data_IF_418456926998
#
_entry.id   IF_418456926998
#
_cell.length_a   1.000
_cell.length_b   1.000
_cell.length_c   1.000
_cell.angle_alpha   90.00
_cell.angle_beta   90.00
_cell.angle_gamma   90.00
#
_symmetry.space_group_name_H-M   'P 1'
#
loop_
_entity.id
_entity.type
_entity.pdbx_description
1 polymer ?
#
# COMPACT_ATOMS: atom_id res chain seq x y z
N UNK A 1 38.05 29.59 -44.06
CA UNK A 1 37.54 28.75 -44.96
C UNK A 1 36.41 28.27 -44.16
N UNK A 2 34.96 29.45 -44.46
CA UNK A 2 33.96 28.77 -45.78
C UNK A 2 33.66 27.25 -44.82
N UNK A 3 32.06 27.41 -45.22
CA UNK A 3 30.76 27.63 -45.09
C UNK A 3 29.71 27.84 -44.60
N UNK A 4 29.07 28.69 -43.78
CA UNK A 4 27.52 28.88 -44.17
C UNK A 4 26.13 28.04 -43.62
N UNK A 5 25.20 28.27 -43.08
CA UNK A 5 24.28 29.74 -42.68
C UNK A 5 23.18 29.19 -41.91
N UNK A 6 22.50 30.13 -41.42
CA UNK A 6 21.23 30.86 -41.00
C UNK A 6 20.24 30.39 -41.06
N UNK A 7 19.07 30.16 -40.01
CA UNK A 7 17.70 31.09 -40.22
C UNK A 7 17.61 31.91 -39.27
N UNK A 8 16.62 32.92 -39.64
CA UNK A 8 16.09 33.84 -38.75
C UNK A 8 14.84 33.61 -38.58
N UNK A 9 14.19 34.17 -37.41
CA UNK A 9 12.55 34.23 -37.60
C UNK A 9 11.71 35.35 -38.85
N UNK A 10 10.37 35.54 -38.86
CA UNK A 10 9.82 36.15 -38.21
C UNK A 10 7.88 35.96 -37.82
N UNK A 11 7.71 36.48 -37.16
CA UNK A 11 6.64 36.67 -36.75
C UNK A 11 5.75 37.75 -37.23
N UNK A 12 4.51 37.78 -36.93
CA UNK A 12 3.34 38.78 -38.17
C UNK A 12 2.11 38.35 -37.28
N UNK A 13 1.58 39.64 -36.91
CA UNK A 13 0.35 39.94 -36.07
C UNK A 13 -0.52 41.00 -37.11
N UNK A 14 -1.59 41.11 -37.13
CA UNK A 14 -2.43 41.99 -37.60
C UNK A 14 -3.63 41.67 -36.96
N UNK A 15 -4.75 42.59 -36.56
CA UNK A 15 -6.00 42.83 -35.83
C UNK A 15 -7.25 43.46 -36.95
N UNK A 16 -8.63 42.86 -36.39
CA UNK A 16 -9.97 43.75 -36.22
C UNK A 16 -10.47 43.18 -37.79
N UNK A 17 -11.94 43.39 -37.98
CA UNK A 17 -13.08 44.15 -37.71
C UNK A 17 -14.70 43.02 -37.61
N UNK A 18 -15.21 43.58 -36.64
CA UNK A 18 -17.43 43.88 -36.57
C UNK A 18 -17.83 42.89 -37.66
N UNK A 19 -19.31 42.38 -37.29
CA UNK A 19 -20.27 42.72 -37.88
C UNK A 19 -21.34 41.45 -37.55
N UNK A 20 -22.43 42.18 -37.09
CA UNK A 20 -23.92 41.58 -36.62
C UNK A 20 -24.04 41.28 -38.29
N UNK A 21 -25.26 40.19 -38.53
CA UNK A 21 -26.43 40.09 -38.20
C UNK A 21 -27.73 39.35 -39.09
N UNK A 22 -28.52 38.71 -38.36
CA UNK A 22 -29.87 37.67 -39.10
C UNK A 22 -30.02 36.67 -40.06
N UNK A 23 -30.94 35.58 -39.41
CA UNK A 23 -31.83 35.18 -39.86
C UNK A 23 -31.38 34.16 -40.95
N UNK A 24 -32.07 33.05 -40.80
CA UNK A 24 -32.44 31.89 -41.72
C UNK A 24 -32.45 30.44 -41.86
N UNK A 25 -34.31 30.39 -41.09
CA UNK A 25 -35.14 29.21 -41.16
C UNK A 25 -34.49 27.93 -41.17
N UNK A 26 -35.11 26.59 -40.38
CA UNK A 26 -35.64 25.67 -39.56
C UNK A 26 -35.61 25.02 -41.56
N UNK A 27 -35.10 23.76 -41.01
CA UNK A 27 -36.25 22.61 -41.10
C UNK A 27 -34.80 21.37 -41.12
N UNK A 28 -34.57 20.43 -39.52
CA UNK A 28 -34.93 18.81 -39.40
C UNK A 28 -34.70 19.01 -37.97
N UNK A 29 -35.75 18.99 -37.48
CA UNK A 29 -36.08 17.74 -36.15
C UNK A 29 -35.36 16.33 -37.18
N UNK A 30 -34.80 15.59 -36.27
CA UNK A 30 -35.15 14.24 -35.94
C UNK A 30 -34.02 13.91 -35.25
N UNK A 31 -33.30 14.58 -34.35
CA UNK A 31 -32.23 13.84 -32.60
C UNK A 31 -32.40 14.22 -31.76
N UNK A 32 -33.43 14.84 -30.96
CA UNK A 32 -33.07 15.39 -29.75
C UNK A 32 -34.45 14.75 -28.92
N UNK A 33 -33.99 13.17 -28.84
CA UNK A 33 -35.00 12.74 -27.88
C UNK A 33 -33.86 11.19 -27.80
N UNK A 34 -32.77 11.04 -27.02
CA UNK A 34 -32.41 10.16 -26.31
C UNK A 34 -30.65 10.72 -25.60
N UNK A 35 -30.82 11.63 -24.61
CA UNK A 35 -30.17 11.50 -23.62
C UNK A 35 -30.77 11.82 -22.16
N UNK A 36 -31.90 11.68 -21.79
CA UNK A 36 -32.08 12.17 -20.81
C UNK A 36 -32.80 10.69 -19.97
N UNK A 37 -32.21 10.02 -19.50
CA UNK A 37 -31.94 8.87 -19.07
C UNK A 37 -30.54 8.47 -18.18
N UNK A 38 -29.26 8.59 -18.49
CA UNK A 38 -28.09 8.29 -17.48
C UNK A 38 -28.54 8.99 -16.08
N UNK A 39 -28.80 7.77 -15.24
CA UNK A 39 -28.70 7.70 -13.80
C UNK A 39 -27.14 8.01 -13.48
N UNK A 40 -26.87 9.17 -13.02
CA UNK A 40 -25.13 8.97 -12.90
C UNK A 40 -24.75 8.09 -11.85
N UNK A 41 -24.47 6.66 -12.32
CA UNK A 41 -23.84 5.82 -11.63
C UNK A 41 -22.81 6.71 -10.48
N UNK A 42 -23.71 6.50 -9.12
CA UNK A 42 -22.38 6.90 -8.33
C UNK A 42 -21.86 5.25 -8.27
N UNK A 43 -20.39 5.36 -8.33
CA UNK A 43 -19.50 4.48 -8.15
C UNK A 43 -18.88 4.41 -6.55
N UNK A 44 -18.52 3.19 -5.87
CA UNK A 44 -18.45 3.54 -4.92
C UNK A 44 -16.95 4.19 -4.38
N UNK A 45 -16.22 3.52 -5.75
CA UNK A 45 -14.66 4.39 -5.38
C UNK A 45 -14.73 6.05 -6.61
N UNK A 46 -13.78 6.79 -6.04
CA UNK A 46 -13.67 7.77 -6.78
C UNK A 46 -12.35 8.52 -7.06
N UNK A 47 -12.04 8.50 -8.16
CA UNK A 47 -10.58 8.95 -8.83
C UNK A 47 -10.56 10.31 -8.38
N UNK A 48 -9.80 10.28 -7.41
CA UNK A 48 -9.40 12.12 -7.09
C UNK A 48 -7.76 11.87 -6.72
N UNK A 49 -7.11 12.97 -6.82
CA UNK A 49 -5.38 12.52 -6.32
C UNK A 49 -5.50 12.80 -4.45
N UNK A 50 -6.76 13.17 -4.11
CA UNK A 50 -7.09 12.84 -2.69
C UNK A 50 -7.05 11.96 -1.93
N UNK A 51 -7.11 10.43 -3.08
CA UNK A 51 -7.47 9.40 -2.40
C UNK A 51 -6.42 8.29 -2.85
N UNK A 52 -5.97 7.29 -2.07
CA UNK A 52 -5.14 6.28 -2.66
C UNK A 52 -6.32 5.40 -2.69
N UNK A 53 -5.90 4.06 -3.26
CA UNK A 53 -6.13 3.24 -3.62
C UNK A 53 -5.80 2.00 -2.84
N UNK A 54 -6.47 1.38 -2.32
CA UNK A 54 -6.22 -0.29 -1.12
C UNK A 54 -6.27 -1.41 -1.66
N UNK A 55 -5.07 -2.10 -2.52
CA UNK A 55 -6.04 -3.52 -2.87
C UNK A 55 -5.70 -4.42 -2.06
N UNK A 56 -6.73 -5.12 -1.48
CA UNK A 56 -6.85 -6.63 -0.67
C UNK A 56 -6.86 -7.63 -1.91
N UNK A 57 -6.08 -8.90 -1.59
CA UNK A 57 -6.62 -10.18 -2.25
C UNK A 57 -7.27 -11.46 -1.53
N UNK A 58 -9.01 -12.02 -1.49
CA UNK A 58 -8.81 -12.61 -0.93
C UNK A 58 -8.41 -14.15 -1.27
N UNK A 59 -8.24 -14.94 -0.64
CA UNK A 59 -7.56 -16.37 -0.61
C UNK A 59 -8.66 -17.05 -1.90
N UNK A 60 -8.03 -17.95 -2.41
CA UNK A 60 -9.14 -18.60 -2.58
C UNK A 60 -9.76 -20.07 -1.74
N UNK A 61 -11.28 -19.96 -2.03
CA UNK A 61 -11.79 -20.71 -1.20
C UNK A 61 -11.18 -22.59 -1.14
N UNK A 62 -10.39 -22.51 -2.13
CA UNK A 62 -9.88 -23.80 -2.77
C UNK A 62 -8.23 -23.94 -2.19
N UNK A 63 -7.82 -22.73 -1.46
CA UNK A 63 -6.29 -22.76 -1.15
C UNK A 63 -6.30 -23.34 0.66
N UNK A 64 -5.50 -24.39 0.56
CA UNK A 64 -5.42 -25.76 2.05
C UNK A 64 -4.56 -24.65 2.95
N UNK A 65 -3.82 -23.61 2.99
CA UNK A 65 -3.14 -23.20 4.05
C UNK A 65 -4.22 -22.47 4.27
N UNK A 66 -5.15 -21.47 3.79
CA UNK A 66 -5.69 -20.62 4.45
C UNK A 66 -7.45 -21.08 4.28
N UNK A 67 -7.44 -22.30 4.27
CA UNK A 67 -8.58 -23.26 4.71
C UNK A 67 -9.44 -23.15 6.31
N UNK A 68 -8.47 -22.91 6.93
CA UNK A 68 -9.36 -23.10 8.42
C UNK A 68 -9.18 -21.65 9.06
N UNK A 69 -8.90 -20.25 8.44
CA UNK A 69 -8.90 -19.04 8.21
C UNK A 69 -9.78 -18.25 7.44
N UNK A 70 -9.74 -18.90 6.31
CA UNK A 70 -10.66 -18.73 4.62
C UNK A 70 -12.18 -17.49 5.50
N UNK A 71 -12.99 -17.97 6.39
CA UNK A 71 -13.88 -17.03 6.72
C UNK A 71 -13.37 -16.07 7.25
N UNK A 72 -12.45 -16.01 8.54
CA UNK A 72 -12.01 -14.98 9.21
C UNK A 72 -11.46 -14.07 8.55
N UNK A 73 -10.72 -14.13 7.71
CA UNK A 73 -9.79 -13.34 6.60
C UNK A 73 -11.20 -12.49 5.59
N UNK A 74 -12.19 -13.03 4.77
CA UNK A 74 -13.50 -12.40 4.06
C UNK A 74 -13.84 -11.96 4.79
N UNK A 75 -14.44 -11.67 6.14
CA UNK A 75 -14.63 -11.10 7.37
C UNK A 75 -13.97 -9.99 7.43
N UNK A 76 -12.66 -10.36 7.62
CA UNK A 76 -12.12 -8.46 8.33
C UNK A 76 -11.98 -8.27 6.50
N UNK A 77 -12.02 -8.62 5.82
CA UNK A 77 -11.63 -7.57 4.53
C UNK A 77 -13.01 -6.73 3.89
N UNK A 78 -13.85 -7.57 4.38
CA UNK A 78 -15.67 -6.95 4.31
C UNK A 78 -15.47 -5.66 5.03
N UNK A 79 -15.45 -5.65 6.68
CA UNK A 79 -15.10 -4.55 7.12
C UNK A 79 -14.06 -3.62 7.03
N UNK A 80 -13.17 -4.15 6.24
CA UNK A 80 -11.95 -2.89 6.46
C UNK A 80 -12.33 -2.37 5.00
N UNK A 81 -12.95 -2.87 4.17
CA UNK A 81 -13.22 -2.48 2.77
C UNK A 81 -14.46 -1.48 3.22
N UNK A 82 -15.19 -1.42 4.15
CA UNK A 82 -16.61 -0.65 4.67
C UNK A 82 -15.64 0.76 5.72
N UNK A 83 -14.30 0.04 6.27
CA UNK A 83 -13.93 1.71 6.44
C UNK A 83 -13.32 2.26 6.10
N UNK A 84 -12.65 1.59 4.41
CA UNK A 84 -12.06 2.14 3.78
C UNK A 84 -12.73 3.12 3.15
N UNK A 85 -14.23 2.98 2.60
CA UNK A 85 -15.17 3.38 1.42
C UNK A 85 -15.71 4.46 2.41
N UNK A 86 -15.79 5.50 1.14
CA UNK A 86 -15.79 7.41 1.26
C UNK A 86 -14.74 7.99 2.07
N UNK A 87 -13.43 7.39 2.96
CA UNK A 87 -12.12 8.27 3.24
C UNK A 87 -10.97 8.01 1.76
N UNK A 88 -10.79 6.71 1.33
CA UNK A 88 -9.69 6.14 0.40
C UNK A 88 -10.59 5.52 -0.76
N UNK A 89 -10.08 5.03 -1.43
CA UNK A 89 -10.79 4.10 -2.73
C UNK A 89 -9.90 2.36 -1.91
N UNK A 90 -11.05 1.20 -2.30
CA UNK A 90 -11.06 0.13 -1.99
C UNK A 90 -10.96 -1.03 -3.20
N UNK A 91 -10.13 -1.71 -3.75
CA UNK A 91 -10.24 -2.89 -4.53
C UNK A 91 -10.31 -4.31 -4.05
N UNK A 92 -10.92 -5.04 -4.13
CA UNK A 92 -10.41 -6.87 -3.62
C UNK A 92 -10.57 -7.64 -4.42
N UNK A 93 -9.46 -8.06 -4.84
CA UNK A 93 -9.25 -9.16 -5.84
C UNK A 93 -9.80 -10.70 -4.97
N UNK A 94 -10.50 -11.22 -5.78
CA UNK A 94 -10.97 -12.42 -5.69
C UNK A 94 -11.34 -13.21 -6.84
N UNK A 95 -10.97 -14.74 -6.64
CA UNK A 95 -10.98 -15.68 -7.74
C UNK A 95 -13.05 -15.73 -7.98
N UNK A 96 -13.40 -16.38 -9.13
CA UNK A 96 -14.56 -16.47 -9.05
C UNK A 96 -15.52 -17.36 -8.37
N UNK A 97 -14.74 -18.33 -7.72
CA UNK A 97 -15.26 -19.12 -6.42
C UNK A 97 -15.05 -18.61 -5.31
N UNK A 98 -14.79 -17.87 -4.80
CA UNK A 98 -14.59 -16.98 -3.69
C UNK A 98 -15.48 -15.92 -3.68
N UNK A 99 -15.20 -15.13 -4.92
CA UNK A 99 -16.51 -13.59 -5.08
C UNK A 99 -17.81 -14.11 -4.57
N UNK A 100 -18.98 -15.10 -4.75
CA UNK A 100 -19.75 -15.08 -3.89
C UNK A 100 -19.59 -14.87 -2.62
N UNK A 101 -19.01 -14.92 -1.64
CA UNK A 101 -18.84 -14.81 -0.22
C UNK A 101 -18.68 -13.29 -0.31
N UNK A 102 -17.99 -12.78 -0.55
CA UNK A 102 -18.46 -10.90 -1.08
C UNK A 102 -19.19 -10.17 -1.05
N UNK A 103 -20.00 -11.30 -2.51
CA UNK A 103 -21.37 -10.70 -2.87
C UNK A 103 -22.66 -10.18 -2.49
N UNK A 104 -22.76 -9.04 -2.00
CA UNK A 104 -23.69 -8.56 -1.25
C UNK A 104 -23.72 -7.75 -0.11
N UNK A 105 -22.29 -7.95 0.53
CA UNK A 105 -21.42 -7.74 1.15
C UNK A 105 -21.14 -6.43 1.21
N UNK A 106 -20.55 -6.40 -0.05
CA UNK A 106 -19.78 -4.90 -0.40
C UNK A 106 -20.08 -4.54 -1.80
N UNK A 107 -19.95 -3.46 -2.31
CA UNK A 107 -20.40 -3.06 -3.12
C UNK A 107 -19.89 -3.95 -4.45
N UNK A 108 -20.26 -4.18 -5.61
CA UNK A 108 -20.38 -5.21 -6.55
C UNK A 108 -18.65 -4.27 -7.69
N UNK A 109 -18.81 -3.16 -7.57
CA UNK A 109 -17.90 -1.83 -8.33
C UNK A 109 -16.66 -2.00 -7.85
N UNK A 110 -16.42 -2.56 -6.42
CA UNK A 110 -14.84 -2.38 -5.87
C UNK A 110 -14.21 -4.51 -5.80
N UNK A 111 -14.81 -5.12 -6.38
CA UNK A 111 -14.58 -6.69 -6.93
C UNK A 111 -14.27 -6.75 -8.39
N UNK A 112 -12.75 -7.16 -8.30
CA UNK A 112 -11.98 -7.58 -9.41
C UNK A 112 -12.00 -8.85 -9.67
N UNK A 113 -12.15 -9.74 -10.41
CA UNK A 113 -12.27 -10.86 -10.77
C UNK A 113 -10.83 -10.92 -11.17
N UNK A 114 -9.67 -12.05 -10.26
CA UNK A 114 -8.64 -12.25 -10.80
C UNK A 114 -7.63 -12.86 -10.19
N UNK A 115 -6.43 -13.74 -10.55
CA UNK A 115 -5.94 -14.73 -9.48
C UNK A 115 -4.70 -14.21 -9.01
N UNK A 116 -4.31 -14.00 -7.86
CA UNK A 116 -3.35 -13.14 -7.25
C UNK A 116 -3.50 -14.14 -5.86
N UNK A 117 -2.18 -14.86 -5.55
CA UNK A 117 -1.76 -16.19 -5.00
C UNK A 117 -1.58 -16.02 -3.21
N UNK A 118 -1.58 -14.59 -3.33
CA UNK A 118 -1.64 -14.71 -1.67
C UNK A 118 -2.19 -13.19 -1.27
N UNK A 119 -2.68 -13.57 -0.01
CA UNK A 119 -3.19 -12.48 1.12
C UNK A 119 -2.23 -11.11 1.27
N UNK A 120 -1.31 -11.48 1.24
CA UNK A 120 -0.10 -10.65 1.95
C UNK A 120 0.43 -9.26 0.87
N UNK A 121 -0.82 -9.01 0.43
CA UNK A 121 -0.69 -7.65 -0.53
C UNK A 121 0.46 -6.78 -0.53
N UNK A 122 0.92 -6.72 0.57
CA UNK A 122 2.34 -5.67 0.88
C UNK A 122 3.59 -6.20 0.56
N UNK A 123 3.73 -7.71 0.53
CA UNK A 123 5.42 -8.45 0.52
C UNK A 123 5.52 -8.83 -0.79
N UNK A 124 4.75 -9.31 -1.71
CA UNK A 124 5.64 -9.30 -3.08
C UNK A 124 4.73 -8.15 -3.86
N UNK A 125 4.16 -7.15 -3.95
CA UNK A 125 4.18 -6.42 -4.77
C UNK A 125 4.86 -5.29 -5.33
N UNK A 126 4.59 -3.82 -5.18
CA UNK A 126 5.58 -2.85 -5.37
C UNK A 126 5.35 -2.04 -4.14
N UNK A 127 6.44 -1.55 -3.58
CA UNK A 127 6.72 -0.44 -2.50
C UNK A 127 6.22 0.87 -3.10
N UNK A 128 6.50 1.97 -2.28
CA UNK A 128 6.11 3.14 -2.62
C UNK A 128 5.13 3.49 -3.96
N UNK A 129 3.89 3.62 -3.31
CA UNK A 129 2.73 4.23 -4.06
C UNK A 129 3.05 5.40 -4.75
N UNK A 130 3.81 6.39 -4.94
CA UNK A 130 4.52 7.54 -5.62
C UNK A 130 4.94 7.59 -6.87
N UNK A 131 6.36 6.02 -6.22
CA UNK A 131 7.22 5.60 -7.65
C UNK A 131 7.09 4.28 -7.42
N UNK A 132 6.04 3.30 -8.05
CA UNK A 132 6.21 1.85 -7.53
C UNK A 132 7.95 1.40 -7.99
N UNK A 133 8.07 0.14 -7.13
CA UNK A 133 9.10 -0.11 -7.43
C UNK A 133 8.38 -1.73 -7.21
N UNK A 134 9.07 -2.95 -8.06
CA UNK A 134 8.80 -4.08 -7.52
C UNK A 134 10.32 -4.76 -7.53
N UNK A 135 10.34 -5.33 -6.19
CA UNK A 135 11.34 -5.78 -5.95
C UNK A 135 11.10 -7.35 -6.04
N UNK A 136 12.31 -8.57 -6.18
CA UNK A 136 12.16 -9.74 -6.10
C UNK A 136 11.25 -10.18 -4.52
N UNK A 137 10.29 -10.79 -4.18
CA UNK A 137 10.06 -11.29 -3.11
C UNK A 137 11.20 -12.44 -2.83
N UNK A 138 10.92 -12.21 -1.22
CA UNK A 138 11.76 -13.03 -0.40
C UNK A 138 11.31 -14.37 -0.23
N UNK A 139 11.26 -15.23 0.45
CA UNK A 139 11.42 -16.71 1.12
C UNK A 139 10.98 -16.63 2.53
N UNK A 140 11.01 -15.91 2.99
CA UNK A 140 11.20 -15.96 4.39
C UNK A 140 10.02 -16.56 4.82
N UNK A 141 8.85 -16.30 4.71
CA UNK A 141 7.51 -16.89 5.30
C UNK A 141 7.18 -18.32 4.49
N UNK A 142 7.90 -18.51 3.37
CA UNK A 142 7.39 -19.83 2.40
C UNK A 142 8.82 -20.40 1.46
N UNK A 143 8.57 -21.73 0.77
CA UNK A 143 9.68 -22.11 -0.22
C UNK A 143 9.78 -20.96 -1.26
N UNK A 144 11.11 -21.06 -1.97
CA UNK A 144 11.75 -20.71 -2.84
C UNK A 144 10.92 -20.44 -3.73
N UNK A 145 9.81 -22.02 -4.42
CA UNK A 145 8.96 -21.87 -5.19
C UNK A 145 8.07 -21.49 -5.02
N UNK A 146 7.55 -21.54 -4.33
CA UNK A 146 6.02 -20.80 -3.36
C UNK A 146 6.27 -19.70 -3.71
N UNK A 147 7.34 -18.45 -3.28
CA UNK A 147 7.70 -17.54 -3.05
C UNK A 147 7.69 -17.13 -4.79
N UNK A 148 8.23 -17.59 -5.36
CA UNK A 148 8.29 -17.59 -6.90
C UNK A 148 6.94 -17.70 -7.64
N UNK A 149 5.87 -18.24 -7.41
CA UNK A 149 4.49 -18.49 -8.02
C UNK A 149 3.67 -17.22 -7.34
N UNK A 150 4.14 -16.98 -6.09
CA UNK A 150 3.21 -15.75 -5.80
C UNK A 150 3.75 -14.48 -6.04
N UNK A 151 5.12 -14.30 -6.70
CA UNK A 151 5.29 -13.23 -7.31
C UNK A 151 5.25 -13.07 -8.83
N UNK A 152 5.07 -14.21 -9.11
CA UNK A 152 4.62 -14.39 -10.64
C UNK A 152 2.81 -13.98 -10.85
N UNK A 153 2.19 -14.88 -9.94
CA UNK A 153 0.44 -14.31 -10.18
C UNK A 153 0.13 -12.71 -10.48
N UNK A 154 1.17 -12.11 -9.22
CA UNK A 154 1.47 -10.58 -9.12
C UNK A 154 1.69 -9.91 -10.55
N UNK A 155 2.93 -10.60 -10.88
CA UNK A 155 3.53 -10.01 -12.41
C UNK A 155 2.29 -10.08 -13.26
N UNK A 156 1.59 -11.17 -13.65
CA UNK A 156 0.88 -11.12 -14.86
C UNK A 156 -0.48 -10.47 -14.38
N UNK A 157 -0.69 -10.03 -13.10
CA UNK A 157 -1.83 -9.37 -12.88
C UNK A 157 -1.68 -7.88 -13.30
N UNK A 158 -0.16 -7.37 -12.62
CA UNK A 158 0.47 -5.95 -12.64
C UNK A 158 0.33 -5.75 -14.14
N UNK A 159 0.79 -6.56 -15.48
CA UNK A 159 1.40 -6.97 -16.65
C UNK A 159 0.01 -6.82 -17.21
N UNK A 160 -1.02 -7.00 -17.14
CA UNK A 160 -2.51 -7.37 -17.49
C UNK A 160 -3.17 -6.18 -17.64
N UNK A 161 -3.06 -5.81 -16.40
CA UNK A 161 -3.41 -3.95 -16.11
C UNK A 161 -2.64 -2.75 -16.54
N UNK A 162 -1.81 -2.97 -16.75
CA UNK A 162 -0.80 -2.46 -17.15
C UNK A 162 -0.14 -1.02 -15.93
N UNK A 163 0.12 -1.85 -15.10
CA UNK A 163 0.43 -1.08 -13.86
C UNK A 163 1.99 -0.46 -13.97
N UNK A 164 1.98 0.64 -14.36
CA UNK A 164 3.40 1.15 -14.62
C UNK A 164 4.12 0.80 -12.64
N UNK A 165 6.13 0.42 -12.96
CA UNK A 165 6.42 0.53 -12.16
C UNK A 165 7.78 0.08 -12.57
N UNK A 166 8.61 0.72 -11.66
CA UNK A 166 10.35 -0.14 -12.23
C UNK A 166 10.51 -1.53 -11.56
N UNK A 167 11.22 -2.18 -11.59
CA UNK A 167 11.75 -3.32 -11.21
C UNK A 167 13.20 -3.80 -11.09
N UNK A 168 13.55 -4.24 -9.82
CA UNK A 168 14.82 -4.52 -9.50
C UNK A 168 14.65 -5.98 -9.02
N UNK A 169 16.35 -6.78 -9.11
CA UNK A 169 16.71 -8.02 -8.74
C UNK A 169 17.20 -8.04 -7.33
N UNK A 170 17.28 -6.69 -6.54
CA UNK A 170 17.12 -7.06 -5.24
C UNK A 170 16.05 -7.31 -4.44
N UNK A 171 16.00 -8.13 -3.14
CA UNK A 171 15.12 -9.00 -2.61
C UNK A 171 14.85 -7.90 -1.55
N UNK A 172 13.70 -7.94 -1.59
CA UNK A 172 13.00 -7.40 0.12
C UNK A 172 11.40 -8.29 0.23
N UNK A 173 10.85 -7.99 0.99
CA UNK A 173 9.65 -8.43 0.93
C UNK A 173 9.10 -7.03 1.09
N UNK A 174 8.09 -6.53 0.61
CA UNK A 174 7.76 -4.95 0.68
C UNK A 174 7.33 -4.46 2.10
N UNK A 175 6.77 -5.38 3.24
CA UNK A 175 6.71 -5.12 4.68
C UNK A 175 8.01 -4.85 5.79
N UNK A 176 8.60 -5.01 4.97
CA UNK A 176 10.45 -4.30 5.13
C UNK A 176 10.99 -3.62 4.73
N UNK A 177 9.88 -2.86 4.52
CA UNK A 177 10.01 -1.37 3.55
C UNK A 177 8.79 -0.67 4.22
N UNK A 178 9.71 0.94 4.73
CA UNK A 178 8.51 1.84 5.27
C UNK A 178 9.54 2.82 4.99
N UNK A 179 8.32 3.72 3.88
CA UNK A 179 9.05 4.97 3.69
C UNK A 179 8.09 6.10 3.81
N UNK A 180 8.24 7.15 3.38
CA UNK A 180 7.19 8.33 3.76
C UNK A 180 6.92 9.16 2.76
N UNK A 181 7.41 8.35 1.55
CA UNK A 181 6.52 8.80 0.18
C UNK A 181 7.51 10.00 -0.40
N UNK A 182 8.54 10.52 0.50
CA UNK A 182 9.46 11.89 0.32
C UNK A 182 10.85 11.29 0.36
N UNK A 183 11.19 10.18 0.65
CA UNK A 183 12.52 10.05 -0.02
C UNK A 183 13.24 9.60 1.28
N UNK A 184 12.47 9.33 2.80
CA UNK A 184 13.21 8.44 3.71
C UNK A 184 12.79 7.21 3.84
N UNK A 185 13.82 6.12 3.64
CA UNK A 185 13.24 4.57 4.22
C UNK A 185 14.05 3.88 5.38
N UNK A 186 12.90 3.00 5.36
CA UNK A 186 13.59 2.31 6.42
C UNK A 186 13.42 0.86 6.28
N UNK A 187 14.29 -0.13 6.40
CA UNK A 187 14.56 -1.33 6.46
C UNK A 187 15.27 -2.14 7.65
N UNK A 188 15.35 -3.40 7.72
CA UNK A 188 15.79 -4.08 8.49
C UNK A 188 17.14 -4.84 8.06
N UNK A 189 18.20 -4.97 9.49
CA UNK A 189 19.22 -5.79 8.73
C UNK A 189 19.14 -7.09 7.63
N UNK A 190 18.12 -7.32 7.82
CA UNK A 190 17.63 -8.74 6.77
C UNK A 190 17.89 -8.28 4.92
N UNK A 191 17.73 -6.97 4.91
CA UNK A 191 17.94 -6.71 3.64
C UNK A 191 19.31 -6.98 3.21
N UNK A 192 19.96 -6.16 4.07
CA UNK A 192 21.79 -7.26 3.91
C UNK A 192 22.00 -8.21 3.75
N UNK A 193 21.10 -8.87 4.45
CA UNK A 193 21.51 -10.60 4.66
C UNK A 193 21.36 -11.17 3.44
N UNK A 194 20.11 -11.09 2.91
CA UNK A 194 19.31 -11.27 1.88
C UNK A 194 19.97 -11.08 0.38
N UNK A 195 20.89 -9.87 0.53
CA UNK A 195 21.65 -9.29 -0.65
C UNK A 195 22.87 -9.51 -0.71
N UNK A 196 23.17 -9.96 0.39
CA UNK A 196 25.34 -10.02 0.76
C UNK A 196 25.69 -8.92 0.63
N UNK A 197 25.01 -7.59 0.89
CA UNK A 197 25.36 -6.43 1.44
C UNK A 197 26.05 -5.85 2.49
N UNK A 198 27.15 -4.81 2.55
CA UNK A 198 27.33 -4.43 3.63
C UNK A 198 26.88 -3.43 3.52
N UNK A 199 26.45 -2.57 5.11
CA UNK A 199 25.86 -1.66 5.32
C UNK A 199 26.20 -0.45 4.43
N UNK A 200 27.15 -0.10 3.96
CA UNK A 200 27.33 1.09 3.39
C UNK A 200 26.85 0.66 1.63
N UNK A 201 26.63 -0.08 0.82
CA UNK A 201 26.33 -0.93 -0.11
C UNK A 201 24.56 -0.64 -0.10
N UNK A 202 24.32 -1.36 1.37
CA UNK A 202 22.90 -1.50 1.26
C UNK A 202 22.30 -0.25 1.28
N UNK A 203 22.60 0.89 1.87
CA UNK A 203 22.03 2.33 1.96
C UNK A 203 22.47 2.89 0.33
N UNK A 204 23.56 2.13 -0.09
CA UNK A 204 23.59 2.93 -1.79
C UNK A 204 22.63 2.05 -2.79
N UNK A 205 22.24 1.14 -2.84
CA UNK A 205 21.17 0.27 -3.14
C UNK A 205 20.06 1.19 -3.38
N UNK A 206 19.54 1.26 -1.64
CA UNK A 206 18.07 1.45 -1.75
C UNK A 206 17.96 3.47 -2.00
N UNK A 207 19.27 3.92 -2.02
CA UNK A 207 19.18 5.34 -2.42
C UNK A 207 18.91 5.63 -3.64
N UNK A 208 19.70 4.18 -4.72
CA UNK A 208 19.19 4.31 -6.43
C UNK A 208 18.07 3.98 -6.28
N UNK A 209 17.63 3.15 -6.08
CA UNK A 209 16.63 2.13 -6.37
C UNK A 209 15.55 2.55 -6.29
N UNK A 210 15.46 3.35 -4.77
CA UNK A 210 13.98 4.32 -4.63
C UNK A 210 14.15 6.05 -4.71
N UNK A 211 15.12 6.62 -5.40
CA UNK A 211 15.21 7.76 -5.07
C UNK A 211 15.54 8.38 -3.53
N UNK A 212 15.77 7.70 -2.64
CA UNK A 212 15.69 7.92 -1.49
C UNK A 212 16.88 9.14 -0.92
N UNK A 213 16.91 9.64 -0.02
CA UNK A 213 17.54 10.81 0.56
C UNK A 213 17.90 10.10 1.85
N UNK A 214 17.97 9.76 2.60
CA UNK A 214 17.73 9.23 3.67
C UNK A 214 17.27 7.90 4.11
N UNK A 215 18.13 7.10 4.43
CA UNK A 215 17.76 5.40 4.80
C UNK A 215 18.45 5.20 6.39
N UNK A 216 17.98 4.29 6.72
CA UNK A 216 17.78 3.73 7.89
C UNK A 216 17.24 1.99 7.91
N UNK A 217 18.88 1.58 8.77
CA UNK A 217 18.63 0.12 8.69
C UNK A 217 19.02 -0.66 9.98
N UNK A 218 17.57 -1.11 10.45
CA UNK A 218 17.48 -1.75 12.06
C UNK A 218 17.83 -2.90 12.21
N UNK A 219 18.20 -3.17 13.20
CA UNK A 219 18.20 -4.53 13.68
C UNK A 219 16.93 -4.50 13.79
N UNK A 220 16.44 -5.82 13.64
CA UNK A 220 14.40 -6.50 13.89
C UNK A 220 14.38 -7.05 14.96
N UNK A 221 12.93 -6.69 15.23
CA UNK A 221 12.40 -7.15 16.91
C UNK A 221 12.04 -8.29 16.19
N UNK A 222 12.04 -9.11 15.67
CA UNK A 222 11.63 -10.68 15.02
C UNK A 222 12.64 -11.38 14.19
N UNK A 223 13.03 -12.63 14.12
CA UNK A 223 13.99 -13.06 13.37
C UNK A 223 13.95 -13.71 11.83
N UNK A 224 12.46 -14.17 12.32
CA UNK A 224 12.04 -14.93 10.60
C UNK A 224 11.53 -14.15 9.30
N UNK A 225 10.76 -13.31 9.53
CA UNK A 225 10.10 -12.34 8.46
C UNK A 225 11.06 -11.08 8.98
N UNK A 226 11.31 -10.51 9.97
CA UNK A 226 12.24 -9.43 10.06
C UNK A 226 12.05 -7.81 9.48
N UNK A 227 10.47 -8.06 9.73
CA UNK A 227 10.11 -6.71 8.83
C UNK A 227 9.78 -5.02 9.36
N UNK A 228 10.32 -4.60 9.25
CA UNK A 228 9.60 -2.90 9.48
C UNK A 228 8.92 -2.21 9.98
N UNK A 229 7.72 -2.95 9.30
CA UNK A 229 6.41 -2.14 9.48
C UNK A 229 5.79 -2.91 10.22
N UNK A 230 6.32 -3.44 11.60
CA UNK A 230 5.89 -4.22 12.82
C UNK A 230 6.44 -2.81 13.52
N UNK A 231 7.28 -2.66 13.21
CA UNK A 231 8.33 -1.15 13.95
C UNK A 231 8.05 -0.30 14.32
N UNK A 232 7.89 0.15 13.11
CA UNK A 232 8.05 2.01 12.89
C UNK A 232 6.53 1.99 11.60
N UNK A 233 6.54 3.61 11.86
CA UNK A 233 5.79 3.55 11.25
C UNK A 233 5.05 5.43 10.68
N UNK A 234 5.82 5.75 9.65
CA UNK A 234 5.91 7.95 8.93
C UNK A 234 4.11 7.77 9.27
N UNK A 235 3.86 8.40 10.50
CA UNK A 235 2.14 9.06 10.57
C UNK A 235 2.08 10.45 9.88
N UNK A 236 3.16 11.26 9.96
CA UNK A 236 3.12 12.83 9.27
C UNK A 236 4.20 12.93 8.55
N UNK A 237 4.20 14.00 7.69
CA UNK A 237 5.80 14.60 6.94
C UNK A 237 7.12 14.76 8.40
N UNK A 238 6.98 15.03 9.04
CA UNK A 238 7.94 14.57 10.18
C UNK A 238 8.21 13.81 11.39
N UNK A 239 6.83 12.59 11.33
CA UNK A 239 6.62 12.38 12.59
C UNK A 239 6.77 10.74 12.18
N UNK A 240 7.71 10.19 12.85
CA UNK A 240 8.20 8.82 13.25
C UNK A 240 7.29 8.17 14.06
N UNK A 241 6.65 6.87 14.08
CA UNK A 241 5.95 6.26 15.51
C UNK A 241 7.32 5.24 15.66
N UNK A 242 7.37 4.98 16.65
CA UNK A 242 8.09 3.12 16.45
C UNK A 242 7.70 2.63 17.37
N UNK A 243 7.83 1.23 18.16
CA UNK A 243 7.33 0.71 19.20
C UNK A 243 7.98 1.04 20.15
N UNK A 244 7.55 1.31 21.03
CA UNK A 244 8.05 1.39 22.86
C UNK A 244 9.05 -0.01 23.23
N UNK A 245 10.12 0.14 23.29
CA UNK A 245 11.63 -1.56 23.53
C UNK A 245 11.83 -1.20 24.57
N UNK A 246 11.38 -0.51 25.71
CA UNK A 246 11.20 -0.07 26.84
C UNK A 246 12.05 -1.10 28.20
N UNK A 247 11.14 -2.41 27.44
CA UNK A 247 11.56 -3.66 28.14
C UNK A 247 12.90 -4.58 27.70
N UNK A 248 13.48 -3.60 26.96
CA UNK A 248 14.50 -4.07 25.98
C UNK A 248 15.63 -3.39 26.04
N UNK A 249 16.30 -2.39 27.29
CA UNK A 249 16.89 -1.08 27.28
C UNK A 249 18.28 -1.33 25.76
N UNK A 250 18.75 -2.27 25.86
CA UNK A 250 20.15 -2.46 25.04
C UNK A 250 19.79 -2.74 23.38
N UNK A 251 18.57 -3.31 23.13
CA UNK A 251 17.40 -2.92 21.98
C UNK A 251 17.24 -1.94 21.47
N UNK A 252 16.23 -1.28 22.04
CA UNK A 252 15.85 0.10 22.20
C UNK A 252 17.27 1.43 21.85
N UNK A 253 18.47 0.85 22.45
CA UNK A 253 19.27 1.95 22.24
C UNK A 253 20.05 1.69 20.80
N UNK A 254 20.02 0.54 20.35
CA UNK A 254 20.31 -0.08 19.13
C UNK A 254 19.47 0.97 17.66
N UNK A 255 18.18 0.88 18.06
CA UNK A 255 16.92 1.04 17.09
C UNK A 255 17.05 2.73 17.11
N UNK A 256 17.07 3.48 18.57
CA UNK A 256 16.78 4.69 18.68
C UNK A 256 17.94 5.46 18.21
N UNK A 257 19.18 4.67 18.54
CA UNK A 257 20.67 5.65 17.61
C UNK A 257 20.47 5.82 16.42
N UNK A 258 20.22 4.09 15.86
CA UNK A 258 20.04 4.28 14.19
C UNK A 258 19.18 5.34 14.00
N UNK A 259 17.42 5.33 14.34
CA UNK A 259 16.41 6.13 13.70
C UNK A 259 17.25 7.63 13.66
N UNK A 260 17.49 8.15 14.93
CA UNK A 260 18.29 9.48 15.18
C UNK A 260 19.05 9.57 14.44
N UNK A 261 20.35 9.02 14.10
CA UNK A 261 21.41 9.28 13.45
C UNK A 261 21.09 8.97 11.69
N UNK A 262 20.13 8.69 11.43
CA UNK A 262 20.03 8.68 9.83
C UNK A 262 18.34 9.25 10.21
N UNK A 263 17.75 10.16 10.32
CA UNK A 263 16.44 10.70 10.46
C UNK A 263 16.85 12.08 11.42
N UNK A 264 17.77 12.77 11.41
CA UNK A 264 18.18 13.58 12.25
C UNK A 264 17.08 15.15 12.80
N UNK A 265 16.36 15.12 11.93
CA UNK A 265 15.53 16.22 11.53
C UNK A 265 13.87 15.60 11.92
N UNK A 266 13.87 14.83 12.10
CA UNK A 266 12.30 14.02 12.49
C UNK A 266 11.73 13.83 13.86
N UNK A 267 10.62 13.90 13.79
CA UNK A 267 10.07 14.02 15.40
C UNK A 267 10.06 12.21 15.59
N UNK A 268 10.88 11.37 16.13
CA UNK A 268 10.53 10.58 16.96
C UNK A 268 10.01 9.84 18.30
N UNK A 269 8.94 9.18 18.10
CA UNK A 269 7.64 8.86 19.46
C UNK A 269 7.70 7.08 19.86
N UNK A 270 7.60 7.11 20.82
CA UNK A 270 7.30 5.33 21.23
C UNK A 270 5.86 5.31 21.29
N UNK A 271 5.41 3.98 20.72
CA UNK A 271 3.83 3.76 20.94
C UNK A 271 4.20 2.53 21.61
N UNK A 272 3.14 2.07 22.58
CA UNK A 272 3.08 0.86 23.00
C UNK A 272 3.12 -0.14 22.45
N UNK A 273 3.57 -1.87 22.91
CA UNK A 273 3.76 -2.44 22.22
C UNK A 273 3.28 -3.76 23.32
N UNK A 274 2.26 -4.43 22.85
CA UNK A 274 2.36 -6.10 23.78
C UNK A 274 2.28 -6.80 23.04
N UNK A 275 2.92 -8.15 22.53
CA UNK A 275 2.99 -9.16 21.87
C UNK A 275 2.42 -10.26 22.26
N UNK A 276 1.55 -10.77 21.47
CA UNK A 276 0.60 -11.65 22.45
C UNK A 276 1.16 -13.08 21.02
N UNK A 277 1.21 -14.38 22.20
CA UNK A 277 2.06 -15.73 21.39
C UNK A 277 0.85 -15.55 21.09
N UNK A 278 1.10 -16.55 20.16
CA UNK A 278 0.26 -18.05 19.38
C UNK A 278 -0.02 -19.26 20.34
N UNK A 279 -1.13 -19.79 20.59
CA UNK A 279 -1.17 -21.03 21.07
C UNK A 279 -0.55 -22.66 20.29
N UNK A 280 0.63 -23.07 20.76
CA UNK A 280 0.74 -24.62 20.34
C UNK A 280 0.33 -24.90 19.02
N UNK A 281 0.75 -25.11 18.10
CA UNK A 281 -0.40 -25.61 16.62
C UNK A 281 -0.87 -24.87 15.63
N UNK A 282 -0.98 -23.26 16.29
CA UNK A 282 -1.45 -22.43 15.54
C UNK A 282 -0.54 -21.58 14.42
N UNK A 283 -0.59 -20.98 13.33
CA UNK A 283 0.07 -20.55 12.75
C UNK A 283 1.86 -20.69 12.88
N UNK A 284 2.71 -21.95 13.23
CA UNK A 284 3.88 -22.33 13.45
C UNK A 284 4.11 -22.03 12.67
N UNK A 285 5.61 -21.14 13.10
CA UNK A 285 6.68 -20.54 12.10
C UNK A 285 7.21 -19.16 11.99
N UNK A 286 6.18 -18.59 12.58
CA UNK A 286 6.13 -16.97 12.71
C UNK A 286 5.77 -16.58 14.26
N UNK A 287 6.55 -15.03 13.95
CA UNK A 287 5.81 -14.59 15.32
C UNK A 287 3.93 -14.02 15.02
N UNK A 288 3.22 -13.70 16.01
CA UNK A 288 1.74 -13.20 15.62
C UNK A 288 1.67 -11.66 15.82
N UNK A 289 1.50 -11.31 15.00
CA UNK A 289 0.71 -9.55 15.31
C UNK A 289 0.41 -8.99 15.99
N UNK A 290 -0.48 -9.50 16.57
CA UNK A 290 -1.47 -8.88 17.58
C UNK A 290 -0.42 -8.32 18.70
N UNK A 291 -1.18 -7.33 18.43
CA UNK A 291 -0.70 -5.94 19.66
C UNK A 291 -0.01 -4.81 18.90
N UNK A 292 0.59 -5.44 17.43
CA UNK A 292 1.43 -4.38 16.98
C UNK A 292 0.61 -3.15 16.31
N UNK A 293 0.07 -2.57 17.04
CA UNK A 293 -0.53 -0.84 16.29
C UNK A 293 0.36 -0.29 14.99
N UNK A 294 1.27 -0.46 15.16
CA UNK A 294 1.96 0.13 14.42
C UNK A 294 2.02 -0.31 12.58
N UNK A 295 1.48 -1.67 12.41
CA UNK A 295 1.30 -2.30 11.19
C UNK A 295 0.14 -1.90 10.48
N UNK A 296 0.25 -0.11 10.51
CA UNK A 296 -0.90 0.54 9.91
C UNK A 296 -0.65 0.82 8.45
N UNK A 297 -1.98 1.28 7.72
CA UNK A 297 -1.89 1.53 6.57
C UNK A 297 -2.07 3.33 6.39
N UNK A 298 -0.64 3.58 6.01
CA UNK A 298 -0.90 5.49 5.99
C UNK A 298 -1.47 5.73 4.64
N UNK A 299 -2.26 6.64 4.58
CA UNK A 299 -2.81 7.01 3.28
C UNK A 299 -2.23 8.79 3.60
N UNK A 300 -2.54 9.54 2.17
CA UNK A 300 -2.65 10.80 1.97
C UNK A 300 -3.16 11.49 3.18
N UNK A 301 -4.75 11.09 3.82
CA UNK A 301 -4.88 11.78 4.69
C UNK A 301 -5.67 10.79 5.37
N UNK A 302 -5.61 9.53 5.68
CA UNK A 302 -6.07 8.34 6.97
C UNK A 302 -4.85 7.83 7.00
N UNK A 303 -5.11 7.27 8.28
CA UNK A 303 -4.56 6.29 8.76
C UNK A 303 -5.10 5.01 9.25
N UNK A 304 -5.14 3.72 8.89
CA UNK A 304 -6.29 2.53 9.24
C UNK A 304 -5.32 2.03 10.37
N UNK A 305 -5.52 1.82 11.69
CA UNK A 305 -4.80 1.67 12.35
C UNK A 305 -4.89 0.15 12.97
N UNK A 306 -4.77 -1.12 13.09
CA UNK A 306 -4.93 -2.30 13.47
C UNK A 306 -4.95 -2.14 15.35
N UNK A 307 -6.26 -2.77 15.36
CA UNK A 307 -6.83 -2.77 16.95
C UNK A 307 -6.98 -4.31 17.17
N UNK A 308 -6.47 -4.47 18.42
CA UNK A 308 -6.67 -6.34 18.76
C UNK A 308 -7.39 -6.61 20.09
N UNK A 309 -8.49 -5.79 20.82
CA UNK A 309 -8.97 -5.44 21.84
C UNK A 309 -7.68 -5.88 22.93
N UNK A 310 -6.78 -5.14 22.66
CA UNK A 310 -5.74 -5.66 24.16
C UNK A 310 -5.56 -4.17 24.96
N UNK A 311 -4.84 -4.30 25.58
CA UNK A 311 -5.74 -2.98 27.11
C UNK A 311 -4.49 -2.10 26.48
N UNK A 312 -3.69 -2.02 25.77
CA UNK A 312 -2.47 -0.96 25.20
C UNK A 312 -3.13 -0.11 23.76
N UNK A 313 -4.34 -0.68 23.09
CA UNK A 313 -4.60 -0.23 21.60
C UNK A 313 -5.43 1.56 22.10
N UNK A 314 -6.07 1.61 22.92
CA UNK A 314 -6.60 2.79 23.02
C UNK A 314 -5.67 3.74 23.23
N UNK A 315 -4.16 3.54 24.56
CA UNK A 315 -3.15 4.23 25.01
C UNK A 315 -2.23 4.45 23.33
N UNK A 316 -2.35 3.53 22.13
CA UNK A 316 -1.53 3.45 20.97
C UNK A 316 -2.69 4.42 20.54
N UNK A 317 -3.62 4.34 19.93
CA UNK A 317 -4.59 5.32 19.05
C UNK A 317 -4.55 6.96 19.47
N UNK A 318 -4.29 6.65 20.70
CA UNK A 318 -4.17 8.18 21.72
C UNK A 318 -3.20 9.37 20.89
N UNK A 319 -2.08 8.05 21.18
CA UNK A 319 -0.59 8.94 20.86
C UNK A 319 -0.28 9.08 19.31
N UNK A 320 -0.99 8.07 18.06
CA UNK A 320 -0.77 8.14 17.01
C UNK A 320 -1.79 9.73 16.58
N UNK A 321 -3.10 9.85 17.39
CA UNK A 321 -3.89 10.62 17.04
C UNK A 321 -3.39 12.60 17.36
N UNK A 322 -2.61 12.31 18.55
CA UNK A 322 -1.80 13.24 18.85
C UNK A 322 -0.91 13.77 18.16
N UNK A 323 -0.35 12.51 17.31
CA UNK A 323 1.24 13.38 16.61
C UNK A 323 0.29 13.07 15.27
N UNK A 324 -0.49 13.04 14.53
CA UNK A 324 -0.64 13.17 12.97
C UNK A 324 -1.51 14.28 12.80
N UNK A 325 -1.47 14.77 11.75
CA UNK A 325 -2.79 15.43 11.07
C UNK A 325 -3.89 14.98 10.14
N UNK A 326 -3.49 13.36 9.58
CA UNK A 326 -4.27 12.33 9.38
C UNK A 326 -5.44 11.99 10.05
N UNK A 327 -6.44 11.86 9.33
CA UNK A 327 -8.09 11.23 10.30
C UNK A 327 -7.74 9.69 10.79
N UNK A 328 -7.25 9.67 12.04
CA UNK A 328 -6.72 8.01 12.56
C UNK A 328 -8.15 7.25 12.17
N UNK A 329 -8.31 6.01 11.94
CA UNK A 329 -9.78 5.31 11.77
C UNK A 329 -9.18 3.90 12.11
N UNK A 330 -9.27 2.99 13.60
CA UNK A 330 -9.40 1.85 13.90
C UNK A 330 -9.91 0.76 13.27
N UNK A 331 -9.18 -0.46 12.86
CA UNK A 331 -9.50 -1.37 12.27
C UNK A 331 -9.11 -2.63 13.21
N UNK A 332 -10.48 -3.21 13.49
CA UNK A 332 -10.58 -4.36 14.30
C UNK A 332 -9.59 -5.48 13.12
N UNK A 333 -8.17 -5.68 13.86
CA UNK A 333 -7.60 -6.94 13.01
C UNK A 333 -7.57 -8.43 14.24
N UNK A 334 -8.31 -8.56 15.03
CA UNK A 334 -8.00 -9.47 16.18
C UNK A 334 -7.85 -10.76 15.24
N UNK A 335 -8.82 -10.97 14.43
CA UNK A 335 -9.15 -12.63 13.38
C UNK A 335 -7.98 -12.89 12.81
N UNK A 336 -7.07 -11.70 12.36
CA UNK A 336 -6.11 -12.15 11.42
C UNK A 336 -5.05 -12.01 11.57
N UNK A 337 -4.41 -11.44 12.66
CA UNK A 337 -3.38 -10.96 13.72
C UNK A 337 -2.71 -12.49 14.04
N UNK A 338 -3.42 -13.52 14.25
CA UNK A 338 -2.37 -14.83 14.81
C UNK A 338 -1.55 -14.87 13.63
N UNK A 339 -1.98 -15.15 12.37
CA UNK A 339 -1.23 -15.01 10.58
C UNK A 339 0.04 -14.22 10.51
N UNK A 340 0.54 -13.16 11.77
CA UNK A 340 1.80 -12.87 11.27
C UNK A 340 1.62 -11.47 10.97
N UNK A 341 0.65 -10.99 10.58
CA UNK A 341 0.53 -9.59 9.83
C UNK A 341 -1.17 -9.10 10.34
N UNK A 342 -1.35 -7.47 9.86
CA UNK A 342 -2.11 -6.86 10.09
C UNK A 342 -3.14 -6.83 8.98
N UNK A 343 -3.09 -5.34 9.43
CA UNK A 343 -3.70 -4.21 8.38
C UNK A 343 -2.77 -3.74 7.12
N UNK A 344 -1.70 -3.19 7.59
CA UNK A 344 -0.50 -3.00 6.87
C UNK A 344 0.13 -4.17 5.23
N UNK A 345 0.13 -5.02 6.18
CA UNK A 345 0.50 -6.20 5.31
C UNK A 345 -0.23 -7.40 4.50
N UNK A 346 -1.97 -6.80 4.68
CA UNK A 346 -2.50 -7.07 4.13
C UNK A 346 -3.06 -5.98 2.85
N UNK A 347 -2.95 -4.97 2.53
CA UNK A 347 -2.60 -3.82 2.07
C UNK A 347 -1.36 -3.70 0.99
N UNK A 348 -1.70 -3.52 -0.50
CA UNK A 348 -1.05 -2.89 -1.52
C UNK A 348 -1.47 -1.57 -1.80
N UNK A 349 -0.96 -0.06 -1.55
CA UNK A 349 -1.16 0.88 -1.86
C UNK A 349 -0.85 1.41 -3.29
N UNK A 350 -1.65 1.78 -3.70
CA UNK A 350 -1.21 2.32 -4.93
C UNK A 350 -2.40 3.99 -5.29
N UNK A 351 -1.15 4.70 -6.03
CA UNK A 351 -2.04 6.09 -6.63
C UNK A 351 -2.03 6.68 -8.04
N UNK A 352 -2.50 7.52 -8.49
CA UNK A 352 -2.28 7.84 -9.89
C UNK A 352 -3.22 7.40 -10.85
N UNK A 353 -2.50 6.88 -11.71
CA UNK A 353 -2.76 6.15 -13.16
C UNK A 353 -3.53 5.08 -12.82
N UNK A 354 -2.02 4.13 -11.97
CA UNK A 354 -2.19 2.59 -11.85
C UNK A 354 -3.37 2.57 -10.66
N UNK A 355 -4.04 3.61 -10.27
CA UNK A 355 -5.20 3.61 -9.31
C UNK A 355 -6.71 3.30 -10.06
N UNK A 356 -6.24 4.68 -10.96
CA UNK A 356 -7.64 4.55 -12.12
C UNK A 356 -7.52 3.20 -13.12
N UNK A 357 -7.02 2.59 -13.24
CA UNK A 357 -6.61 1.49 -14.20
C UNK A 357 -7.54 0.46 -13.36
N UNK A 358 -6.86 0.28 -12.48
CA UNK A 358 -7.58 -0.86 -10.92
C UNK A 358 -8.99 -0.88 -10.94
N UNK A 359 -9.09 0.56 -10.72
CA UNK A 359 -10.65 1.58 -10.07
C UNK A 359 -11.47 0.79 -11.44
N UNK A 360 -11.07 1.16 -12.54
CA UNK A 360 -12.19 0.98 -13.65
C UNK A 360 -12.03 -0.40 -14.22
N UNK A 361 -10.95 -1.03 -13.99
CA UNK A 361 -11.06 -2.70 -14.42
C UNK A 361 -11.93 -3.81 -13.30
N UNK A 362 -12.43 -3.20 -12.17
CA UNK A 362 -13.67 -3.55 -11.07
C UNK A 362 -15.17 -2.98 -11.60
N UNK A 363 -15.12 -1.73 -12.65
CA UNK A 363 -16.00 -1.62 -13.00
C UNK A 363 -16.73 -2.06 -13.70
N UNK A 364 -15.63 -2.54 -14.65
CA UNK A 364 -16.18 -2.86 -16.14
C UNK A 364 -16.46 -4.38 -16.08
N UNK A 365 -16.43 -5.06 -14.81
CA UNK A 365 -16.69 -6.57 -14.75
C UNK A 365 -16.10 -7.75 -15.59
#
# INVERSE_FOLDING_TARGET
>A
MIKLKRHYAVMALILSLFGCDSSGRNIENNKAIEDKNKVSQTYSNQVADSKMLLVLSAPSVHDPYYKSAFQRIVDFQIDYAKSILGNDNVVILVDEDTKPYFTGKVPEDILLVDDVRDIWMRDFTTVNPMQPVQFTYTWASMTKKQSKDVQKSFSQFADRYQIQRAKTDLMIDGGNLVDDYAGRVITTTRFMEDNELSYNEAKQELKATLGATEVAILEPDEEVLAHSDGMVSWVDKNTLLVNDYSKTPAFRTTVMKELKASFPTAKIVEVPVEYKINPKGQWEGFESACGVNLNATVTHNNIYVPTFNMPHDQKALTIIKQNTSKKVIPVNAESVCPMGGSVRCLTWQVTGDNAAKLIQAARDK
#
